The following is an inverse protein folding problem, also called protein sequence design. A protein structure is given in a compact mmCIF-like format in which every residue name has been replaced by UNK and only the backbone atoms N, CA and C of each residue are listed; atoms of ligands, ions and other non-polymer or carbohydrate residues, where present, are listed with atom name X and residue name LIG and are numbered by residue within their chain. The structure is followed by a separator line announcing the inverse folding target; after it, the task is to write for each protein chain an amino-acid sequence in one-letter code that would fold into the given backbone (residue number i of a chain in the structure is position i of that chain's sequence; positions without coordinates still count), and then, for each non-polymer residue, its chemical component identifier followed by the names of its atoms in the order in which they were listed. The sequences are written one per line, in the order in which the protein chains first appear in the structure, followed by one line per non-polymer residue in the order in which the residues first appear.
data_IF_935890990083
#
_entry.id   IF_935890990083
#
_cell.length_a   1.000
_cell.length_b   1.000
_cell.length_c   1.000
_cell.angle_alpha   90.00
_cell.angle_beta   90.00
_cell.angle_gamma   90.00
#
_symmetry.space_group_name_H-M   'P 1'
#
loop_
_entity.id
_entity.type
_entity.pdbx_description
1 polymer ?
#
# COMPACT_ATOMS: atom_id res chain seq x y z
N UNK A 1 -22.92 -5.21 20.76
CA UNK A 1 -22.29 -3.72 20.45
C UNK A 1 -22.00 -3.67 18.95
N UNK A 2 -22.56 -3.14 18.14
CA UNK A 2 -22.09 -3.02 17.19
C UNK A 2 -21.33 -1.69 16.48
N UNK A 3 -19.79 -2.54 16.23
CA UNK A 3 -18.68 -1.36 15.79
C UNK A 3 -19.09 -0.60 14.73
N UNK A 4 -19.78 0.24 14.37
CA UNK A 4 -19.65 0.76 13.04
C UNK A 4 -18.36 0.85 12.20
N UNK A 5 -18.48 0.48 11.13
CA UNK A 5 -17.29 0.22 10.61
C UNK A 5 -17.70 0.96 9.60
N UNK A 6 -16.35 1.75 8.48
CA UNK A 6 -16.26 2.41 7.37
C UNK A 6 -15.45 1.89 6.06
N UNK A 7 -15.74 2.43 4.93
CA UNK A 7 -15.33 1.21 4.43
C UNK A 7 -14.09 2.62 3.75
N UNK A 8 -12.99 2.03 3.48
CA UNK A 8 -12.25 2.65 2.37
C UNK A 8 -11.46 2.49 1.38
N UNK A 9 -10.96 2.78 0.10
CA UNK A 9 -10.54 2.40 -0.89
C UNK A 9 -8.71 3.45 -0.58
N UNK A 10 -7.79 2.78 -1.25
CA UNK A 10 -6.76 3.66 -0.85
C UNK A 10 -5.74 2.40 -2.65
N UNK A 11 -6.00 3.71 -3.75
CA UNK A 11 -4.98 3.45 -5.25
C UNK A 11 -3.89 3.96 -4.79
N UNK A 12 -3.02 2.67 -5.54
CA UNK A 12 -1.72 3.34 -5.68
C UNK A 12 -0.86 3.34 -7.03
N UNK A 13 -0.54 4.11 -7.37
CA UNK A 13 0.08 4.01 -8.73
C UNK A 13 2.13 3.52 -8.56
N UNK A 14 2.29 2.78 -9.00
CA UNK A 14 3.84 2.32 -8.69
C UNK A 14 4.38 3.42 -10.08
N UNK A 15 5.18 4.66 -9.64
CA UNK A 15 5.75 5.23 -10.75
C UNK A 15 6.96 4.79 -11.27
N UNK A 16 7.96 4.30 -10.84
CA UNK A 16 9.21 3.43 -11.42
C UNK A 16 10.15 2.70 -10.09
N UNK A 17 11.01 1.84 -10.29
CA UNK A 17 11.46 1.28 -9.41
C UNK A 17 13.30 1.36 -10.22
N UNK A 18 14.01 1.98 -9.85
CA UNK A 18 15.66 1.65 -9.90
C UNK A 18 16.45 1.76 -8.60
N UNK A 19 17.70 1.60 -9.03
CA UNK A 19 18.99 1.74 -8.25
C UNK A 19 18.46 0.28 -7.26
N UNK A 20 18.11 -0.70 -8.11
CA UNK A 20 17.96 -1.91 -7.78
C UNK A 20 19.34 -2.49 -7.38
N UNK A 21 19.42 -3.78 -6.68
CA UNK A 21 21.16 -4.61 -6.51
C UNK A 21 20.42 -5.48 -7.38
N UNK A 22 21.37 -6.61 -7.62
CA UNK A 22 21.24 -7.71 -8.98
C UNK A 22 20.17 -8.91 -7.72
N UNK A 23 19.12 -9.14 -7.65
CA UNK A 23 18.78 -9.90 -7.03
C UNK A 23 18.32 -11.56 -7.29
N UNK A 24 18.88 -11.98 -8.39
CA UNK A 24 18.74 -13.16 -8.93
C UNK A 24 17.15 -13.86 -9.38
N UNK A 25 15.98 -13.04 -8.86
CA UNK A 25 14.92 -13.37 -8.18
C UNK A 25 14.08 -12.42 -8.42
N UNK A 26 12.81 -13.01 -9.43
CA UNK A 26 11.74 -12.08 -9.66
C UNK A 26 11.34 -11.19 -8.20
N UNK A 27 11.72 -9.42 -8.59
CA UNK A 27 10.55 -8.46 -7.31
C UNK A 27 9.31 -8.62 -7.66
N UNK A 28 8.55 -8.40 -6.55
CA UNK A 28 7.02 -8.12 -6.66
C UNK A 28 6.95 -7.10 -5.66
N UNK A 29 6.03 -5.36 -5.33
CA UNK A 29 5.96 -5.01 -4.63
C UNK A 29 4.50 -5.51 -3.92
N UNK A 30 4.35 -5.05 -2.68
CA UNK A 30 2.81 -4.96 -2.26
C UNK A 30 2.61 -4.26 -1.58
N UNK A 31 1.59 -3.45 -1.63
CA UNK A 31 0.64 -2.17 -0.64
C UNK A 31 0.05 -2.71 0.12
N UNK A 32 -0.09 -2.46 1.63
CA UNK A 32 -0.78 -2.43 2.23
C UNK A 32 -1.67 -1.42 3.43
N UNK A 33 -2.80 -1.51 3.89
CA UNK A 33 -3.41 -0.40 4.94
C UNK A 33 -3.42 -1.40 5.88
N UNK A 34 -2.75 -1.46 7.54
CA UNK A 34 -3.04 -1.90 8.29
C UNK A 34 -2.74 -3.58 7.89
N UNK A 35 -3.63 -4.77 8.04
CA UNK A 35 -3.45 -5.80 7.51
C UNK A 35 -4.17 -5.98 5.88
N UNK A 36 -5.08 -5.55 5.60
CA UNK A 36 -5.62 -4.88 4.31
C UNK A 36 -4.63 -4.83 3.31
N UNK A 37 -4.36 -5.92 2.38
CA UNK A 37 -3.90 -6.24 1.20
C UNK A 37 -2.23 -6.91 1.73
N UNK A 38 -2.10 -7.45 3.29
CA UNK A 38 -1.34 -8.26 3.41
C UNK A 38 -1.36 -9.67 2.35
N UNK A 39 -0.73 -10.24 1.78
CA UNK A 39 -0.40 -11.62 1.10
C UNK A 39 0.11 -12.89 2.71
N UNK A 40 0.56 -12.34 3.75
CA UNK A 40 0.95 -13.39 4.22
C UNK A 40 -0.16 -13.25 5.52
N UNK A 41 -1.42 -12.47 5.64
CA UNK A 41 -2.44 -12.77 6.26
C UNK A 41 -3.71 -13.02 5.86
N UNK A 42 -4.15 -14.02 6.32
CA UNK A 42 -5.42 -14.78 6.11
C UNK A 42 -6.75 -14.39 6.41
N UNK A 43 -6.48 -13.67 7.30
CA UNK A 43 -7.56 -12.94 7.95
C UNK A 43 -8.62 -12.22 7.36
N UNK A 44 -8.21 -11.49 6.47
CA UNK A 44 -8.66 -10.72 5.58
C UNK A 44 -9.08 -11.46 4.00
N UNK A 45 -9.86 -10.61 3.20
CA UNK A 45 -10.30 -11.33 2.18
C UNK A 45 -9.15 -10.70 1.21
N UNK A 46 -8.87 -11.58 0.18
CA UNK A 46 -8.02 -11.49 -1.03
C UNK A 46 -8.02 -10.19 -1.32
N UNK A 47 -6.86 -9.47 -1.87
CA UNK A 47 -6.91 -7.93 -2.58
C UNK A 47 -6.01 -7.66 -3.20
N UNK A 48 -5.94 -7.56 -4.69
CA UNK A 48 -5.09 -6.90 -5.82
C UNK A 48 -4.31 -5.75 -4.96
N UNK A 49 -3.01 -6.34 -4.27
CA UNK A 49 -1.94 -5.64 -3.14
C UNK A 49 -0.93 -5.20 -4.10
N UNK A 50 -0.47 -6.26 -4.86
CA UNK A 50 0.67 -6.48 -5.03
C UNK A 50 1.03 -6.47 -7.01
N UNK A 51 2.10 -5.87 -7.46
CA UNK A 51 2.48 -5.55 -8.74
C UNK A 51 2.92 -7.40 -8.89
N UNK A 52 3.18 -7.28 -10.43
CA UNK A 52 3.13 -8.16 -11.55
C UNK A 52 4.72 -8.78 -11.15
N UNK A 53 5.48 -10.31 -11.07
CA UNK A 53 6.31 -10.09 -10.52
C UNK A 53 7.00 -9.80 -11.86
N UNK A 54 8.31 -9.08 -11.74
CA UNK A 54 9.20 -9.09 -12.58
C UNK A 54 10.47 -9.20 -12.07
N UNK A 55 11.87 -9.50 -13.83
CA UNK A 55 13.24 -9.25 -13.02
C UNK A 55 13.92 -7.92 -13.28
N UNK A 56 14.24 -7.13 -13.00
CA UNK A 56 15.15 -6.08 -12.87
C UNK A 56 16.25 -6.49 -14.08
N UNK A 57 16.38 -4.79 -14.99
CA UNK A 57 16.86 -5.32 -15.95
C UNK A 57 17.99 -4.03 -15.87
N UNK A 58 19.68 -4.31 -15.97
CA UNK A 58 20.74 -3.87 -15.90
C UNK A 58 20.61 -2.58 -16.94
N UNK A 59 20.90 -1.11 -16.68
CA UNK A 59 20.51 0.09 -17.27
C UNK A 59 21.92 0.49 -18.60
N UNK A 60 22.89 -0.91 -18.21
CA UNK A 60 24.20 -0.99 -19.17
C UNK A 60 25.75 -0.26 -18.65
N UNK A 61 25.07 -0.01 -17.53
CA UNK A 61 26.23 1.18 -16.63
C UNK A 61 26.19 1.01 -15.43
N UNK A 62 25.23 1.78 -13.78
CA UNK A 62 25.36 1.76 -13.14
C UNK A 62 24.15 1.27 -12.25
N UNK A 63 23.35 0.52 -12.66
CA UNK A 63 22.20 -0.55 -11.80
C UNK A 63 20.94 -0.79 -12.69
N UNK A 64 20.34 -1.95 -11.89
CA UNK A 64 19.26 -2.36 -12.62
C UNK A 64 17.60 -1.69 -11.88
N UNK A 65 16.83 -1.86 -12.89
CA UNK A 65 15.22 -1.02 -12.64
C UNK A 65 14.19 -2.06 -12.84
N UNK A 66 13.28 -2.16 -12.76
CA UNK A 66 12.15 -2.38 -13.35
C UNK A 66 11.67 -1.95 -14.89
N UNK A 67 11.59 -2.37 -15.84
CA UNK A 67 11.18 -1.53 -17.16
C UNK A 67 9.91 -1.61 -17.05
N UNK A 68 9.20 -0.63 -16.20
CA UNK A 68 7.56 -0.33 -16.15
C UNK A 68 7.30 0.76 -17.40
N UNK A 69 8.28 1.56 -17.91
CA UNK A 69 7.90 2.15 -18.61
C UNK A 69 6.97 2.94 -18.69
N UNK A 70 6.00 3.07 -19.86
CA UNK A 70 4.45 3.35 -19.94
C UNK A 70 3.67 2.58 -19.66
N UNK A 71 4.14 1.43 -18.93
CA UNK A 71 3.16 0.50 -18.22
C UNK A 71 3.14 0.32 -16.88
N UNK A 72 2.83 1.66 -16.51
CA UNK A 72 2.45 1.81 -14.80
C UNK A 72 2.12 0.53 -14.28
N UNK A 73 2.49 -0.12 -12.77
CA UNK A 73 1.31 -1.02 -12.24
C UNK A 73 0.65 -0.10 -11.51
N UNK A 74 -0.17 -0.72 -11.27
CA UNK A 74 -1.39 0.27 -9.84
C UNK A 74 -2.35 -0.79 -9.26
N UNK A 75 -2.47 -0.88 -8.08
CA UNK A 75 -3.01 -1.46 -6.92
C UNK A 75 -4.16 -0.88 -6.64
N UNK A 76 -4.99 -1.67 -6.06
CA UNK A 76 -6.31 -0.85 -5.39
C UNK A 76 -6.73 -2.04 -4.02
N UNK A 77 -6.25 -1.16 -2.88
CA UNK A 77 -6.72 -2.08 -1.52
C UNK A 77 -8.10 -1.06 -0.95
N UNK A 78 -8.48 -2.01 -0.35
CA UNK A 78 -10.32 -1.78 0.17
C UNK A 78 -10.15 -2.29 1.41
N UNK A 79 -10.30 -1.25 2.68
CA UNK A 79 -10.42 -1.77 4.07
C UNK A 79 -11.45 -1.13 4.58
N UNK A 80 -11.34 -1.78 5.85
CA UNK A 80 -12.64 -1.13 6.74
C UNK A 80 -12.17 -0.86 8.21
N UNK A 81 -12.72 0.02 8.59
CA UNK A 81 -11.84 0.66 9.72
C UNK A 81 -12.88 1.45 11.18
N UNK A 82 -12.96 0.96 12.12
CA UNK A 82 -13.62 0.84 13.13
C UNK A 82 -13.94 3.11 12.84
N UNK A 83 -15.16 3.46 13.30
CA UNK A 83 -16.00 4.88 13.21
C UNK A 83 -15.12 5.50 14.48
N UNK A 84 -13.87 5.80 14.25
CA UNK A 84 -13.30 6.62 15.74
C UNK A 84 -13.58 8.08 15.73
N UNK A 85 -14.71 8.75 14.76
CA UNK A 85 -15.15 10.29 15.12
C UNK A 85 -15.15 10.82 16.02
N UNK A 86 -15.57 10.29 17.14
CA UNK A 86 -16.47 10.34 18.55
C UNK A 86 -15.17 10.99 19.66
N UNK A 87 -14.14 9.84 19.78
CA UNK A 87 -12.95 10.17 20.46
C UNK A 87 -12.33 11.58 19.52
N UNK A 88 -11.93 11.69 18.56
CA UNK A 88 -11.16 12.56 18.01
C UNK A 88 -11.86 14.13 17.79
N UNK A 89 -13.09 13.84 18.10
CA UNK A 89 -14.21 15.25 18.82
C UNK A 89 -14.16 15.19 19.63
N UNK A 90 -13.67 14.46 20.74
CA UNK A 90 -13.51 14.57 21.90
C UNK A 90 -12.49 15.83 22.29
N UNK A 91 -11.19 14.88 22.09
CA UNK A 91 -9.76 15.41 21.52
C UNK A 91 -9.56 16.98 20.93
N UNK A 92 -10.06 17.07 20.35
CA UNK A 92 -9.99 18.58 19.54
C UNK A 92 -10.50 19.61 20.52
N UNK A 93 -11.79 19.32 21.11
CA UNK A 93 -12.91 19.89 21.86
C UNK A 93 -11.48 20.55 23.13
N UNK A 94 -10.76 19.62 23.34
CA UNK A 94 -9.85 19.57 24.78
C UNK A 94 -8.35 20.34 24.23
N UNK A 95 -8.02 19.94 22.96
CA UNK A 95 -6.84 21.19 22.26
C UNK A 95 -7.11 22.65 22.09
N UNK A 96 -8.69 22.42 21.56
CA UNK A 96 -8.96 23.91 21.31
C UNK A 96 -9.06 24.85 22.87
N UNK A 97 -9.56 24.28 23.36
CA UNK A 97 -9.23 24.90 25.18
C UNK A 97 -8.06 25.10 25.28
N UNK A 98 -6.83 24.54 25.26
CA UNK A 98 -5.67 24.07 25.69
C UNK A 98 -4.55 25.51 25.08
N UNK A 99 -5.08 25.87 23.69
CA UNK A 99 -4.18 26.65 22.85
C UNK A 99 -5.23 28.27 23.27
#
# INVERSE_FOLDING_TARGET
RYQRRRKYSLCAVFHSACMLQELGEPIQFEVSVGNYGNKLDSTCKPLASTTQYSFAVFDGNYYYYLPWADTKPVVIVTSYWEDISHRLDSVNGLLFIAD
#
